data_IF_881469805626
#
_entry.id   IF_881469805626
#
_cell.length_a   1.000
_cell.length_b   1.000
_cell.length_c   1.000
_cell.angle_alpha   90.00
_cell.angle_beta   90.00
_cell.angle_gamma   90.00
#
_symmetry.space_group_name_H-M   'P 1'
#
loop_
_entity.id
_entity.type
_entity.pdbx_description
1 polymer ?
#
# COMPACT_ATOMS: atom_id res chain seq x y z
N UNK A 1 20.79 -3.74 6.81
CA UNK A 1 21.62 -4.33 5.56
C UNK A 1 20.39 -4.36 4.40
N UNK A 2 19.13 -4.77 5.18
CA UNK A 2 18.04 -5.03 4.04
C UNK A 2 17.12 -3.90 3.61
N UNK A 3 16.87 -3.29 4.37
CA UNK A 3 16.57 -1.94 4.53
C UNK A 3 16.92 -0.70 3.62
N UNK A 4 18.35 -0.69 3.76
CA UNK A 4 19.19 0.27 2.95
C UNK A 4 19.51 -0.52 1.14
N UNK A 5 19.30 -1.93 1.08
CA UNK A 5 19.01 -2.23 -0.19
C UNK A 5 17.73 -1.48 -0.80
N UNK A 6 16.93 -2.16 -0.32
CA UNK A 6 15.94 -1.55 -0.25
C UNK A 6 15.24 -0.04 -1.00
N UNK A 7 15.67 0.56 0.43
CA UNK A 7 15.44 2.15 -0.39
C UNK A 7 16.30 2.57 -1.59
N UNK A 8 17.44 1.90 -1.12
CA UNK A 8 18.29 2.00 -2.58
C UNK A 8 17.66 1.72 -3.92
N UNK A 9 17.25 0.56 -3.95
CA UNK A 9 16.29 -0.02 -5.04
C UNK A 9 15.22 0.83 -5.40
N UNK A 10 14.56 1.64 -4.72
CA UNK A 10 13.00 2.58 -5.12
C UNK A 10 13.99 3.55 -4.97
N UNK A 11 14.99 3.97 -4.93
CA UNK A 11 16.05 5.59 -5.42
C UNK A 11 16.02 5.02 -6.74
N UNK A 12 16.97 3.90 -7.22
CA UNK A 12 17.22 3.70 -8.58
C UNK A 12 15.85 3.37 -9.87
N UNK A 13 14.41 3.05 -9.05
CA UNK A 13 13.38 2.31 -9.75
C UNK A 13 13.05 3.93 -10.01
N UNK A 14 12.57 4.93 -9.17
CA UNK A 14 11.99 6.37 -9.29
C UNK A 14 13.02 7.22 -10.62
N UNK A 15 14.58 7.01 -10.54
CA UNK A 15 15.38 7.79 -11.21
C UNK A 15 15.46 7.26 -12.29
N UNK A 16 15.34 5.96 -12.61
CA UNK A 16 15.03 5.44 -13.93
C UNK A 16 13.87 6.02 -14.89
N UNK A 17 12.62 6.13 -13.82
CA UNK A 17 11.40 6.11 -14.22
C UNK A 17 11.37 7.67 -15.08
N UNK A 18 11.91 8.54 -14.39
CA UNK A 18 12.13 10.00 -14.54
C UNK A 18 13.02 10.14 -15.93
N UNK A 19 14.13 9.04 -15.60
CA UNK A 19 15.11 9.60 -17.60
C UNK A 19 14.30 9.12 -18.34
N UNK A 20 13.46 8.24 -18.47
CA UNK A 20 12.26 7.35 -19.50
C UNK A 20 11.31 8.43 -19.61
N UNK A 21 11.10 9.36 -18.70
CA UNK A 21 10.08 10.18 -19.46
C UNK A 21 8.96 10.35 -19.03
N UNK A 22 7.73 11.03 -19.11
CA UNK A 22 5.98 10.71 -18.83
C UNK A 22 5.56 9.14 -19.28
N UNK A 23 4.66 8.83 -18.81
CA UNK A 23 4.31 7.54 -19.20
C UNK A 23 2.83 6.85 -18.42
N UNK A 24 1.54 6.54 -18.98
CA UNK A 24 1.18 5.70 -18.44
C UNK A 24 1.92 4.57 -17.68
N UNK A 25 1.08 3.52 -16.66
CA UNK A 25 1.64 2.62 -15.62
C UNK A 25 2.42 1.92 -16.40
N UNK A 26 3.56 1.58 -16.39
CA UNK A 26 4.83 0.42 -16.62
C UNK A 26 5.03 -0.41 -15.67
N UNK A 27 5.57 -0.19 -15.00
CA UNK A 27 5.60 -0.75 -13.15
C UNK A 27 5.25 -0.73 -12.14
N UNK A 28 4.91 -1.81 -11.15
CA UNK A 28 4.27 -1.49 -9.59
C UNK A 28 5.64 -2.06 -9.01
N UNK A 29 5.81 -1.35 -7.85
CA UNK A 29 6.49 -1.75 -7.03
C UNK A 29 5.73 -2.02 -5.57
N UNK A 30 6.14 -3.56 -5.46
CA UNK A 30 5.66 -3.84 -3.92
C UNK A 30 6.30 -4.11 -3.34
N UNK A 31 6.07 -3.98 -2.21
CA UNK A 31 6.61 -3.57 -0.68
C UNK A 31 5.83 -4.35 0.41
N UNK A 32 6.12 -5.85 0.30
CA UNK A 32 5.99 -6.56 1.54
C UNK A 32 6.35 -6.26 2.87
N UNK A 33 6.00 -5.81 3.77
CA UNK A 33 6.42 -5.95 5.34
C UNK A 33 6.81 -4.45 5.28
N UNK A 34 6.01 -3.42 5.47
CA UNK A 34 6.70 -2.02 4.83
C UNK A 34 7.82 -1.77 6.31
N UNK A 35 7.39 -2.26 7.49
CA UNK A 35 8.20 -2.48 8.82
C UNK A 35 10.16 -2.57 8.76
N UNK A 36 10.51 -3.57 7.55
CA UNK A 36 11.80 -3.87 7.45
C UNK A 36 12.45 -2.74 6.53
N UNK A 37 11.75 -2.37 5.86
CA UNK A 37 12.51 -0.89 5.08
C UNK A 37 12.70 0.32 6.03
N UNK A 38 11.65 0.57 6.81
CA UNK A 38 11.32 1.70 7.64
C UNK A 38 11.13 3.29 6.93
N UNK A 39 11.48 3.79 7.51
CA UNK A 39 11.07 5.63 7.03
C UNK A 39 11.95 5.46 5.57
N UNK A 40 11.21 4.85 4.39
CA UNK A 40 12.02 5.22 3.09
C UNK A 40 11.41 6.68 2.57
N UNK A 41 12.47 7.67 2.08
CA UNK A 41 12.41 8.82 1.19
C UNK A 41 12.43 8.48 -0.16
N UNK A 42 12.32 7.23 -0.90
CA UNK A 42 12.02 6.80 -1.72
C UNK A 42 10.93 6.45 -2.04
N UNK A 43 10.20 5.70 -1.04
CA UNK A 43 8.82 5.48 -1.31
C UNK A 43 8.04 6.54 -0.94
N UNK A 44 8.25 7.84 -0.32
CA UNK A 44 7.53 8.53 -0.35
C UNK A 44 7.40 9.46 -1.79
N UNK A 45 8.85 9.97 -2.54
CA UNK A 45 8.43 10.38 -3.85
C UNK A 45 8.35 9.74 -4.63
N UNK A 46 8.09 8.62 -4.57
CA UNK A 46 7.64 7.45 -6.06
C UNK A 46 5.92 7.67 -5.67
N UNK A 47 5.14 7.86 -4.20
CA UNK A 47 4.08 8.02 -4.11
C UNK A 47 3.38 9.51 -4.55
N UNK A 48 4.09 10.30 -4.02
CA UNK A 48 4.18 11.71 -4.63
C UNK A 48 3.90 11.85 -6.28
N UNK A 49 4.88 11.08 -6.97
CA UNK A 49 5.64 11.87 -7.97
C UNK A 49 5.28 10.49 -9.07
N UNK A 50 5.44 8.67 -8.38
CA UNK A 50 5.38 7.95 -9.69
C UNK A 50 4.61 7.59 -10.72
N UNK A 51 2.98 8.13 -10.44
CA UNK A 51 2.43 8.35 -11.20
C UNK A 51 2.54 8.78 -12.93
N UNK A 52 3.08 9.97 -12.85
CA UNK A 52 3.87 10.72 -13.73
C UNK A 52 4.41 9.99 -14.30
N UNK A 53 5.51 9.37 -14.59
CA UNK A 53 6.55 8.41 -15.09
C UNK A 53 6.30 6.88 -15.06
N UNK A 54 4.58 6.24 -14.81
CA UNK A 54 4.33 5.02 -14.87
C UNK A 54 4.98 4.56 -13.91
N UNK A 55 5.20 4.86 -12.58
CA UNK A 55 5.68 4.09 -11.92
C UNK A 55 4.75 4.19 -10.74
N UNK A 56 3.93 2.74 -10.24
CA UNK A 56 3.28 2.59 -9.17
C UNK A 56 3.90 1.88 -7.63
N UNK A 57 2.80 2.38 -6.87
CA UNK A 57 3.93 1.03 -5.50
C UNK A 57 2.80 0.73 -4.63
N UNK A 58 2.78 -0.07 -4.34
CA UNK A 58 2.06 -0.86 -3.38
C UNK A 58 2.79 -1.50 -2.01
N UNK A 59 2.32 -0.88 -0.87
CA UNK A 59 2.87 -0.67 0.08
C UNK A 59 1.91 -2.11 1.08
N UNK A 60 2.54 -3.08 2.02
CA UNK A 60 1.64 -3.84 3.05
C UNK A 60 2.28 -4.08 4.29
N UNK A 61 1.68 -3.87 5.13
CA UNK A 61 2.20 -3.67 6.44
C UNK A 61 0.99 -4.21 7.94
N UNK A 62 1.18 -4.85 8.84
CA UNK A 62 0.40 -5.21 9.37
C UNK A 62 0.03 -4.12 10.55
N UNK A 63 0.74 -3.03 10.76
CA UNK A 63 0.16 -1.88 11.42
C UNK A 63 0.63 -0.28 10.47
N UNK A 64 -0.66 0.29 10.10
CA UNK A 64 -0.32 1.85 9.62
C UNK A 64 1.14 2.52 10.59
N UNK A 65 1.42 2.48 11.54
CA UNK A 65 2.73 3.28 11.97
C UNK A 65 4.16 2.92 10.75
N UNK A 66 3.95 1.50 10.42
CA UNK A 66 5.64 1.78 9.66
C UNK A 66 4.93 2.37 8.38
N UNK A 67 4.04 2.83 8.15
CA UNK A 67 4.01 3.56 6.81
C UNK A 67 3.90 5.15 6.82
N UNK A 68 4.56 5.74 6.15
CA UNK A 68 4.76 7.33 6.11
C UNK A 68 3.44 8.19 6.07
N UNK A 69 3.14 9.12 6.64
CA UNK A 69 2.11 10.01 5.88
C UNK A 69 1.97 10.48 4.85
N UNK A 70 3.16 10.49 4.20
CA UNK A 70 2.69 11.22 2.23
C UNK A 70 2.66 9.51 1.69
N UNK A 71 3.25 8.85 2.25
CA UNK A 71 2.99 7.51 1.21
C UNK A 71 1.14 7.27 1.73
N UNK A 72 0.54 7.03 3.03
CA UNK A 72 -0.47 6.94 3.65
C UNK A 72 -1.66 7.92 2.70
N UNK A 73 -0.86 9.50 2.60
CA UNK A 73 -1.56 10.62 2.00
C UNK A 73 -2.04 10.57 0.76
N UNK A 74 -0.87 9.92 -0.21
CA UNK A 74 -0.67 10.10 -1.80
C UNK A 74 -1.34 9.27 -2.38
N UNK A 75 -1.69 8.00 -1.70
CA UNK A 75 -2.02 6.47 -2.32
C UNK A 75 -3.84 6.61 -2.17
N UNK A 76 -3.94 6.53 -3.30
CA UNK A 76 -5.58 6.34 -3.62
C UNK A 76 -6.60 5.61 -3.47
N UNK A 77 -5.69 3.98 -3.19
CA UNK A 77 -6.44 3.19 -2.70
C UNK A 77 -5.90 2.35 -1.56
N UNK A 78 -6.80 2.03 -0.98
CA UNK A 78 -6.64 1.17 0.42
C UNK A 78 -7.09 0.28 0.91
N UNK A 79 -6.18 -0.96 1.16
CA UNK A 79 -7.40 -2.20 1.76
C UNK A 79 -6.69 -2.50 2.92
N UNK A 80 -7.84 -2.75 3.73
CA UNK A 80 -7.89 -3.41 4.92
C UNK A 80 -8.60 -4.86 4.98
N UNK A 81 -7.57 -5.23 5.75
CA UNK A 81 -7.77 -6.60 6.23
C UNK A 81 -8.51 -7.04 7.56
N UNK A 82 -8.89 -8.09 7.88
CA UNK A 82 -8.97 -7.94 9.45
C UNK A 82 -7.60 -7.60 10.66
N UNK A 83 -7.69 -7.07 11.35
CA UNK A 83 -7.02 -6.74 12.43
C UNK A 83 -7.25 -7.40 13.65
N UNK A 84 -6.02 -7.04 14.49
CA UNK A 84 -6.18 -7.49 15.96
C UNK A 84 -6.83 -6.23 16.88
N UNK A 85 -7.43 -6.14 17.55
CA UNK A 85 -8.41 -5.68 18.29
C UNK A 85 -7.24 -4.12 19.03
N UNK A 86 -6.30 -4.53 19.16
CA UNK A 86 -5.03 -3.52 19.51
C UNK A 86 -4.74 -2.43 18.55
N UNK A 87 -5.38 -2.72 17.10
CA UNK A 87 -4.68 -2.03 15.87
C UNK A 87 -6.39 -1.24 15.42
N UNK A 88 -7.20 -1.68 15.88
CA UNK A 88 -8.51 -1.69 15.47
C UNK A 88 -8.72 0.15 15.46
N UNK A 89 -8.40 0.73 16.78
CA UNK A 89 -8.62 2.35 17.06
C UNK A 89 -8.05 2.91 15.75
N UNK A 90 -6.66 2.39 15.91
CA UNK A 90 -5.51 3.29 14.96
C UNK A 90 -5.94 3.28 13.49
N UNK A 91 -6.29 1.92 13.02
CA UNK A 91 -6.81 1.57 11.84
C UNK A 91 -7.84 1.88 11.25
N UNK A 92 -9.35 1.90 12.01
CA UNK A 92 -9.78 2.93 11.56
C UNK A 92 -10.11 4.68 11.70
N UNK A 93 -9.32 5.50 12.56
CA UNK A 93 -8.84 6.54 12.25
C UNK A 93 -7.72 6.83 11.18
N UNK A 94 -6.52 6.40 10.87
CA UNK A 94 -5.70 6.14 9.55
C UNK A 94 -6.54 6.18 8.00
N UNK A 95 -7.53 5.05 7.95
CA UNK A 95 -7.91 4.80 7.25
C UNK A 95 -9.74 4.90 6.85
N UNK A 96 -9.94 5.71 7.53
CA UNK A 96 -11.43 6.83 8.02
C UNK A 96 -12.62 5.65 7.34
N UNK A 97 -12.34 4.55 8.71
CA UNK A 97 -13.49 3.58 8.44
C UNK A 97 -14.21 3.41 9.51
N UNK A 98 -15.27 2.64 10.09
CA UNK A 98 -15.79 2.55 11.15
C UNK A 98 -15.26 1.41 12.05
N UNK A 99 -15.00 1.26 13.43
CA UNK A 99 -14.31 0.02 13.38
C UNK A 99 -15.17 -1.20 13.83
N UNK A 100 -16.49 -0.59 13.61
CA UNK A 100 -17.46 -2.02 13.62
C UNK A 100 -17.49 -2.67 12.53
N UNK A 101 -17.03 -1.53 11.01
CA UNK A 101 -16.70 -2.65 9.88
C UNK A 101 -15.53 -3.22 9.95
N UNK A 102 -14.82 -2.62 10.63
CA UNK A 102 -13.03 -3.45 10.33
C UNK A 102 -13.44 -4.65 11.34
N UNK A 103 -14.11 -4.79 12.35
CA UNK A 103 -13.60 -5.52 13.45
C UNK A 103 -14.93 -7.03 12.89
N UNK A 104 -15.75 -6.71 11.76
CA UNK A 104 -16.61 -7.33 11.06
C UNK A 104 -16.10 -8.23 10.32
N UNK A 105 -15.00 -7.75 9.44
CA UNK A 105 -14.60 -8.50 8.79
C UNK A 105 -13.77 -9.82 8.79
N UNK A 106 -14.48 -11.21 8.01
CA UNK A 106 -13.74 -12.22 8.74
C UNK A 106 -11.97 -12.75 7.95
N UNK A 107 -11.80 -13.49 7.63
CA UNK A 107 -10.75 -13.79 6.90
C UNK A 107 -11.17 -14.11 5.46
N UNK A 108 -10.44 -13.36 4.40
CA UNK A 108 -10.89 -13.45 3.07
C UNK A 108 -11.52 -12.30 2.83
N UNK A 109 -12.47 -12.03 3.73
CA UNK A 109 -12.96 -10.11 3.22
C UNK A 109 -12.09 -9.20 3.57
N UNK A 110 -11.73 -8.25 2.69
CA UNK A 110 -11.57 -6.87 2.68
C UNK A 110 -12.45 -5.99 2.87
N UNK A 111 -12.26 -4.39 4.06
CA UNK A 111 -12.57 -3.03 2.97
C UNK A 111 -11.65 -2.78 2.27
N UNK A 112 -12.23 -2.25 1.03
CA UNK A 112 -11.32 -1.18 0.10
C UNK A 112 -11.67 -0.10 0.02
N UNK A 113 -11.51 0.60 -0.12
CA UNK A 113 -11.12 2.25 -0.28
C UNK A 113 -10.85 2.56 -1.81
N UNK A 114 -11.23 3.43 -2.03
CA UNK A 114 -11.20 4.09 -3.52
C UNK A 114 -11.72 5.43 -3.90
N UNK A 115 -10.69 6.35 -2.94
CA UNK A 115 -11.05 7.48 -2.71
C UNK A 115 -12.11 8.06 -1.61
N UNK A 116 -13.06 8.36 -2.56
CA UNK A 116 -14.36 8.33 -0.99
C UNK A 116 -14.96 7.28 -1.18
N UNK A 117 -15.52 6.28 -2.10
CA UNK A 117 -15.83 5.01 -2.38
C UNK A 117 -14.96 4.11 -1.02
N UNK A 118 -16.17 3.12 -0.58
CA UNK A 118 -15.61 2.29 0.42
C UNK A 118 -16.36 0.82 0.00
N UNK A 119 -16.05 0.56 -0.16
CA UNK A 119 -16.82 -1.31 -0.40
C UNK A 119 -15.95 -2.35 0.53
N UNK A 120 -17.01 -3.60 0.92
CA UNK A 120 -16.64 -4.70 1.41
C UNK A 120 -16.73 -6.00 0.64
N UNK A 121 -15.65 -6.17 0.12
CA UNK A 121 -15.33 -7.03 -1.04
C UNK A 121 -14.78 -9.15 -0.29
N UNK A 122 -15.18 -9.65 -0.88
CA UNK A 122 -14.12 -10.94 -0.73
C UNK A 122 -13.23 -11.22 -1.54
N UNK A 123 -12.12 -11.74 -0.74
CA UNK A 123 -10.74 -12.00 -1.62
C UNK A 123 -10.68 -13.16 -1.99
N UNK A 124 -10.84 -14.12 -3.35
CA UNK A 124 -10.57 -15.40 -3.90
C UNK A 124 -8.63 -15.79 -3.63
N UNK A 125 -9.19 -16.56 -2.79
CA UNK A 125 -7.42 -17.68 -2.55
C UNK A 125 -6.89 -17.79 -3.30
N UNK A 126 -5.36 -17.44 -3.31
CA UNK A 126 -4.39 -17.09 -4.45
C UNK A 126 -4.48 -18.78 -5.53
N UNK A 127 -4.64 -19.86 -4.46
CA UNK A 127 -5.23 -21.56 -4.85
C UNK A 127 -5.99 -21.68 -5.36
N UNK A 128 -7.31 -21.28 -5.36
CA UNK A 128 -8.58 -20.83 -6.15
C UNK A 128 -8.58 -20.25 -7.22
N UNK A 129 -7.68 -19.35 -7.55
CA UNK A 129 -7.49 -18.49 -8.95
C UNK A 129 -7.45 -19.61 -10.10
N UNK A 130 -7.67 -19.57 -10.86
CA UNK A 130 -7.78 -20.04 -12.51
C UNK A 130 -6.97 -19.06 -12.67
N UNK A 131 -5.69 -18.96 -12.44
CA UNK A 131 -4.50 -18.75 -12.90
C UNK A 131 -4.35 -19.58 -14.47
N UNK A 132 -3.91 -19.42 -15.64
CA UNK A 132 -3.68 -19.67 -17.10
C UNK A 132 -2.70 -19.92 -16.80
#
# INVERSE_FOLDING_TARGET
MQAIAGDALASQLMNRHRLLGESALRTVLFIDEAKELGYSKALDRIAADGRKYGLGLWVASQSSRHISKDVLTNTFTKLILPVDSSELPLTARTFRFSEEAIANLNPLESLVRFGKNANKVNIVPFYQRNTP
#
